data_IF_135520167459
#
_entry.id   IF_135520167459
#
_cell.length_a   1.000
_cell.length_b   1.000
_cell.length_c   1.000
_cell.angle_alpha   90.00
_cell.angle_beta   90.00
_cell.angle_gamma   90.00
#
_symmetry.space_group_name_H-M   'P 1'
#
loop_
_entity.id
_entity.type
_entity.pdbx_description
1 polymer ?
#
# COMPACT_ATOMS: atom_id res chain seq x y z
N UNK A 1 -15.39 -24.35 -33.60
CA UNK A 1 -15.84 -24.37 -32.27
C UNK A 1 -15.55 -23.10 -31.20
N UNK A 2 -16.26 -22.60 -31.22
CA UNK A 2 -16.22 -21.04 -30.29
C UNK A 2 -16.23 -21.73 -28.96
N UNK A 3 -15.41 -21.39 -28.21
CA UNK A 3 -15.43 -21.15 -26.59
C UNK A 3 -15.94 -19.90 -26.16
N UNK A 4 -17.05 -19.70 -26.27
CA UNK A 4 -17.90 -18.12 -26.32
C UNK A 4 -18.75 -19.09 -24.85
N UNK A 5 -18.30 -18.13 -23.89
CA UNK A 5 -19.27 -18.63 -22.58
C UNK A 5 -18.34 -19.35 -21.64
N UNK A 6 -17.08 -19.40 -21.36
CA UNK A 6 -16.80 -19.26 -20.10
C UNK A 6 -16.84 -18.18 -18.73
N UNK A 7 -18.48 -19.03 -18.34
CA UNK A 7 -18.57 -18.32 -17.28
C UNK A 7 -17.78 -17.42 -16.42
N UNK A 8 -17.96 -15.89 -16.09
CA UNK A 8 -17.34 -15.29 -15.27
C UNK A 8 -17.63 -16.06 -13.67
N UNK A 9 -16.82 -16.74 -13.31
CA UNK A 9 -17.41 -17.42 -12.02
C UNK A 9 -17.01 -16.78 -10.77
N UNK A 10 -18.05 -16.00 -10.34
CA UNK A 10 -17.75 -15.75 -9.24
C UNK A 10 -18.17 -16.33 -8.02
N UNK A 11 -17.10 -16.33 -7.14
CA UNK A 11 -17.21 -17.49 -6.00
C UNK A 11 -16.68 -16.88 -4.55
N UNK A 12 -17.98 -16.08 -3.89
CA UNK A 12 -17.80 -15.37 -3.02
C UNK A 12 -18.60 -15.79 -1.59
N UNK A 13 -17.89 -15.78 -0.78
CA UNK A 13 -19.09 -15.89 0.53
C UNK A 13 -20.23 -15.53 0.81
N UNK A 14 -21.12 -16.27 1.08
CA UNK A 14 -22.25 -16.37 0.94
C UNK A 14 -23.31 -14.89 1.03
N UNK A 15 -23.43 -13.78 1.92
CA UNK A 15 -23.21 -12.58 2.16
C UNK A 15 -23.05 -12.05 0.89
N UNK A 16 -22.01 -11.80 -0.09
CA UNK A 16 -21.13 -10.97 -0.76
C UNK A 16 -22.16 -11.23 -2.48
N UNK A 17 -22.72 -12.58 -2.55
CA UNK A 17 -23.53 -13.14 -3.67
C UNK A 17 -23.91 -12.51 -4.66
N UNK A 18 -24.95 -11.92 -3.64
CA UNK A 18 -25.81 -10.41 -4.62
C UNK A 18 -25.17 -9.09 -4.79
N UNK A 19 -24.51 -8.85 -4.09
CA UNK A 19 -23.89 -7.99 -4.13
C UNK A 19 -22.20 -7.37 -5.01
N UNK A 20 -21.60 -8.86 -5.73
CA UNK A 20 -20.79 -8.39 -6.07
C UNK A 20 -20.74 -8.31 -7.70
N UNK A 21 -19.90 -7.55 -8.69
CA UNK A 21 -20.70 -7.98 -9.81
C UNK A 21 -20.06 -9.04 -10.54
N UNK A 22 -21.20 -9.32 -11.17
CA UNK A 22 -21.36 -10.56 -11.32
C UNK A 22 -21.16 -10.83 -13.28
N UNK A 23 -20.56 -9.60 -13.64
CA UNK A 23 -20.35 -9.80 -14.79
C UNK A 23 -18.85 -9.24 -15.46
N UNK A 24 -18.16 -9.47 -16.38
CA UNK A 24 -16.70 -8.20 -16.52
C UNK A 24 -17.67 -6.90 -17.02
N UNK A 25 -17.98 -6.59 -17.54
CA UNK A 25 -19.22 -5.39 -17.66
C UNK A 25 -19.01 -4.64 -16.83
N UNK A 26 -19.89 -5.27 -15.29
CA UNK A 26 -20.41 -5.05 -14.06
C UNK A 26 -18.97 -4.41 -13.70
N UNK A 27 -17.42 -5.23 -12.99
CA UNK A 27 -16.42 -4.96 -13.05
C UNK A 27 -15.85 -3.53 -13.97
N UNK A 28 -16.11 -3.32 -15.04
CA UNK A 28 -15.52 -2.09 -15.51
C UNK A 28 -16.67 -0.91 -15.61
N UNK A 29 -18.02 -1.32 -14.43
CA UNK A 29 -18.57 -0.23 -14.68
C UNK A 29 -17.90 0.36 -13.03
N UNK A 30 -17.65 -0.92 -12.50
CA UNK A 30 -17.49 -0.53 -10.94
C UNK A 30 -16.31 0.51 -10.53
N UNK A 31 -15.25 0.08 -11.51
CA UNK A 31 -13.79 0.16 -11.80
C UNK A 31 -13.76 2.22 -12.34
N UNK A 32 -14.36 2.51 -12.82
CA UNK A 32 -15.25 3.49 -13.84
C UNK A 32 -15.73 4.24 -12.65
N UNK A 33 -16.49 3.93 -11.89
CA UNK A 33 -17.21 4.42 -10.67
C UNK A 33 -16.07 4.62 -9.96
N UNK A 34 -15.26 3.96 -9.58
CA UNK A 34 -14.28 3.91 -8.22
C UNK A 34 -13.78 4.91 -8.79
N UNK A 35 -12.50 5.70 -9.96
CA UNK A 35 -12.08 6.35 -10.33
C UNK A 35 -12.93 7.85 -10.70
N UNK A 36 -14.02 7.57 -10.37
CA UNK A 36 -15.49 8.96 -10.32
C UNK A 36 -15.30 9.34 -8.90
N UNK A 37 -15.19 8.10 -7.87
CA UNK A 37 -14.83 8.09 -6.46
C UNK A 37 -13.62 8.86 -5.78
N UNK A 38 -12.75 9.14 -6.70
CA UNK A 38 -10.91 9.53 -6.77
C UNK A 38 -10.96 10.80 -6.66
N UNK A 39 -11.68 11.31 -7.81
CA UNK A 39 -11.22 12.53 -8.06
C UNK A 39 -12.59 13.22 -7.29
N UNK A 40 -13.72 12.93 -6.96
CA UNK A 40 -14.88 13.09 -6.25
C UNK A 40 -14.05 13.65 -4.71
N UNK A 41 -13.50 12.85 -4.32
CA UNK A 41 -12.49 12.78 -2.85
C UNK A 41 -11.71 14.26 -2.91
N UNK A 42 -11.20 14.13 -4.45
CA UNK A 42 -9.75 15.18 -4.43
C UNK A 42 -11.19 16.71 -4.50
N UNK A 43 -11.97 16.62 -4.81
CA UNK A 43 -12.67 17.99 -5.54
C UNK A 43 -13.18 18.15 -3.94
N UNK A 44 -13.80 17.36 -3.49
CA UNK A 44 -14.54 17.52 -1.70
C UNK A 44 -13.80 18.25 -0.79
N UNK A 45 -12.29 17.39 -0.60
CA UNK A 45 -11.78 18.19 0.71
C UNK A 45 -10.58 19.50 0.23
N UNK A 46 -10.16 19.45 -1.06
CA UNK A 46 -9.92 20.95 -1.45
C UNK A 46 -10.90 22.12 -1.11
N UNK A 47 -12.35 22.19 -0.91
CA UNK A 47 -13.22 22.94 -0.60
C UNK A 47 -14.11 22.84 0.48
N UNK A 48 -14.54 21.35 1.21
CA UNK A 48 -14.83 21.22 2.73
C UNK A 48 -13.89 20.75 3.28
N UNK A 49 -14.39 20.99 4.91
CA UNK A 49 -13.70 20.65 6.01
C UNK A 49 -12.40 20.94 6.25
N UNK A 50 -12.07 22.05 5.82
CA UNK A 50 -11.17 23.28 6.04
C UNK A 50 -10.82 23.11 7.41
N UNK A 51 -12.15 24.10 8.04
CA UNK A 51 -11.95 24.68 9.45
C UNK A 51 -13.06 25.17 9.68
N UNK A 52 -13.69 25.73 10.61
CA UNK A 52 -15.16 26.03 11.16
C UNK A 52 -16.07 27.09 10.10
N UNK A 53 -14.50 28.32 9.95
CA UNK A 53 -15.47 29.38 8.96
C UNK A 53 -14.63 29.01 7.74
N UNK A 54 -14.09 28.46 7.23
CA UNK A 54 -12.84 27.74 5.98
C UNK A 54 -11.96 29.28 5.62
N UNK A 55 -11.80 29.83 6.56
CA UNK A 55 -10.68 30.95 6.52
C UNK A 55 -9.45 30.25 6.55
N UNK A 56 -9.20 29.21 7.33
CA UNK A 56 -8.19 28.69 7.16
C UNK A 56 -7.81 27.07 6.94
N UNK A 57 -7.00 26.31 6.42
CA UNK A 57 -6.90 24.87 6.38
C UNK A 57 -6.56 24.15 7.53
N UNK A 58 -6.90 23.47 8.24
CA UNK A 58 -6.69 23.11 10.12
C UNK A 58 -7.36 21.15 10.15
N UNK A 59 -8.04 20.77 9.19
CA UNK A 59 -8.49 19.58 9.47
C UNK A 59 -7.59 18.51 8.58
N UNK A 60 -7.67 17.21 8.86
CA UNK A 60 -7.21 16.41 8.10
C UNK A 60 -8.51 15.89 7.15
N UNK A 61 -8.28 15.29 6.16
CA UNK A 61 -7.28 15.30 5.66
C UNK A 61 -7.25 16.21 4.46
N UNK A 62 -7.48 17.25 4.93
CA UNK A 62 -7.82 18.57 3.63
C UNK A 62 -6.47 19.38 3.65
N UNK A 63 -5.62 19.52 4.98
CA UNK A 63 -4.10 19.48 5.29
C UNK A 63 -3.09 18.51 4.15
N UNK A 64 -3.14 17.17 4.17
CA UNK A 64 -2.40 16.96 2.84
C UNK A 64 -2.49 17.37 1.48
N UNK A 65 -3.80 17.86 1.20
CA UNK A 65 -4.13 18.11 -0.47
C UNK A 65 -3.25 19.54 -0.51
N UNK A 66 -3.67 20.55 0.44
CA UNK A 66 -3.30 21.85 0.53
C UNK A 66 -1.62 21.79 0.34
N UNK A 67 -0.99 20.74 1.21
CA UNK A 67 0.49 20.50 0.82
C UNK A 67 0.92 20.45 -0.40
N UNK A 68 -0.07 19.30 -1.12
CA UNK A 68 0.00 18.60 -2.55
C UNK A 68 -0.03 20.12 -3.59
N UNK A 69 -0.84 20.85 -3.03
CA UNK A 69 -1.04 22.36 -4.05
C UNK A 69 -0.03 23.51 -4.15
N UNK A 70 0.39 23.65 -2.45
CA UNK A 70 2.14 24.12 -2.15
C UNK A 70 2.98 23.68 -2.91
N UNK A 71 3.67 22.50 -2.80
CA UNK A 71 4.40 21.24 -3.77
C UNK A 71 4.33 22.11 -5.04
N UNK A 72 3.47 21.86 -5.46
CA UNK A 72 3.20 22.37 -6.60
C UNK A 72 3.42 23.65 -7.25
N UNK A 73 3.61 24.61 -6.34
CA UNK A 73 3.84 25.96 -6.46
C UNK A 73 2.57 26.75 -6.82
N UNK A 74 1.38 26.00 -6.58
CA UNK A 74 -0.31 26.48 -6.98
C UNK A 74 0.12 27.20 -5.55
N UNK A 75 -1.10 28.41 -5.37
CA UNK A 75 -1.68 29.10 -4.38
C UNK A 75 -2.17 28.26 -3.44
N UNK A 76 -1.59 28.48 -2.34
CA UNK A 76 -2.41 27.20 -1.41
C UNK A 76 -3.05 27.86 0.08
N UNK A 77 -3.54 28.79 -0.39
CA UNK A 77 -4.71 29.45 0.29
C UNK A 77 -5.91 28.35 0.59
N UNK A 78 -6.31 29.23 1.40
CA UNK A 78 -7.71 28.08 1.42
C UNK A 78 -8.73 28.85 0.74
N UNK A 79 -9.49 28.10 -0.30
CA UNK A 79 -10.22 28.65 -1.15
C UNK A 79 -10.01 29.42 -2.34
N UNK A 80 -8.27 29.59 -2.71
CA UNK A 80 -7.60 29.78 -3.71
C UNK A 80 -7.99 29.83 -5.00
N UNK A 81 -7.89 30.55 -5.71
CA UNK A 81 -8.44 31.02 -7.41
C UNK A 81 -7.90 29.66 -8.10
N UNK A 82 -6.83 29.09 -7.58
CA UNK A 82 -6.22 27.33 -7.83
C UNK A 82 -6.79 26.59 -7.22
N UNK A 83 -6.73 26.66 -5.88
CA UNK A 83 -7.89 25.27 -4.95
C UNK A 83 -9.13 24.81 -5.63
N UNK A 84 -9.62 26.17 -6.07
CA UNK A 84 -11.06 26.08 -6.61
C UNK A 84 -11.07 25.34 -8.09
N UNK A 85 -10.20 25.49 -9.31
CA UNK A 85 -10.44 25.24 -10.14
C UNK A 85 -9.74 24.01 -10.23
N UNK A 86 -8.87 23.71 -9.57
CA UNK A 86 -8.61 22.25 -9.62
C UNK A 86 -9.54 21.49 -8.89
N UNK A 87 -10.37 21.73 -7.44
CA UNK A 87 -11.74 21.01 -7.17
C UNK A 87 -12.71 21.02 -8.47
N UNK A 88 -12.68 21.88 -8.97
CA UNK A 88 -14.17 22.39 -9.89
C UNK A 88 -13.71 21.27 -11.36
N UNK A 89 -12.68 21.30 -11.39
CA UNK A 89 -12.04 20.32 -12.53
C UNK A 89 -12.10 18.75 -12.40
N UNK A 90 -11.70 18.42 -10.94
CA UNK A 90 -12.00 17.43 -10.37
C UNK A 90 -13.30 16.37 -10.28
N UNK A 91 -14.18 17.47 -9.69
CA UNK A 91 -15.41 17.58 -10.07
C UNK A 91 -15.56 17.08 -11.50
N UNK A 92 -16.11 17.99 -11.97
CA UNK A 92 -16.25 17.72 -13.11
C UNK A 92 -15.64 16.38 -14.03
N UNK A 93 -14.88 16.03 -13.72
CA UNK A 93 -14.01 14.44 -14.11
C UNK A 93 -14.64 13.83 -13.34
N UNK A 94 -15.41 13.63 -12.03
CA UNK A 94 -16.26 12.43 -11.32
C UNK A 94 -17.23 12.17 -12.00
N UNK A 95 -17.93 13.25 -12.03
CA UNK A 95 -19.65 13.56 -12.99
C UNK A 95 -19.87 12.71 -14.44
N UNK A 96 -18.54 12.97 -14.82
CA UNK A 96 -18.07 12.25 -16.51
C UNK A 96 -18.04 10.84 -15.97
N UNK A 97 -16.96 10.66 -15.42
CA UNK A 97 -16.91 9.41 -14.90
C UNK A 97 -17.96 8.46 -14.56
N UNK A 98 -18.56 8.75 -13.63
CA UNK A 98 -20.07 8.59 -12.74
C UNK A 98 -21.33 8.62 -13.70
N UNK A 99 -21.46 9.24 -14.85
CA UNK A 99 -21.98 8.92 -15.97
C UNK A 99 -21.88 7.61 -16.47
N UNK A 100 -20.92 7.90 -17.23
CA UNK A 100 -20.02 6.44 -17.67
C UNK A 100 -20.39 5.57 -17.40
N UNK A 101 -19.90 5.54 -16.21
CA UNK A 101 -20.21 3.73 -15.23
C UNK A 101 -21.44 3.64 -15.24
N UNK A 102 -21.88 4.72 -15.13
CA UNK A 102 -23.76 4.26 -14.75
C UNK A 102 -24.32 4.00 -15.99
N UNK A 103 -24.58 4.77 -16.79
CA UNK A 103 -25.13 4.87 -18.17
C UNK A 103 -24.30 4.53 -19.38
N UNK A 104 -23.09 4.03 -19.45
CA UNK A 104 -22.82 3.57 -20.94
C UNK A 104 -23.25 1.87 -20.80
N UNK A 105 -23.16 1.61 -22.14
CA UNK A 105 -23.41 0.22 -22.45
C UNK A 105 -22.31 -0.86 -22.58
N UNK A 106 -21.58 -1.09 -21.23
CA UNK A 106 -20.48 -1.87 -21.08
C UNK A 106 -20.61 -3.13 -21.54
N UNK A 107 -22.11 -3.55 -21.32
CA UNK A 107 -22.61 -4.97 -22.06
C UNK A 107 -22.33 -5.19 -23.82
N UNK A 108 -22.17 -3.83 -24.62
CA UNK A 108 -22.03 -3.97 -25.82
C UNK A 108 -20.81 -4.27 -26.54
N UNK A 109 -19.84 -3.92 -25.04
CA UNK A 109 -18.44 -4.26 -25.73
C UNK A 109 -17.59 -5.61 -25.68
N UNK A 110 -17.18 -5.93 -26.50
CA UNK A 110 -16.33 -7.55 -26.51
C UNK A 110 -15.20 -7.41 -25.72
N UNK A 111 -15.73 -7.26 -24.08
CA UNK A 111 -14.20 -7.62 -22.99
C UNK A 111 -14.03 -9.08 -23.11
N UNK A 112 -15.24 -10.16 -23.62
CA UNK A 112 -14.28 -11.62 -23.44
C UNK A 112 -13.08 -11.95 -24.16
N UNK A 113 -13.05 -10.38 -25.46
CA UNK A 113 -11.64 -10.72 -25.86
C UNK A 113 -10.63 -10.08 -25.14
N UNK A 114 -11.17 -9.71 -24.04
CA UNK A 114 -9.94 -9.08 -23.28
C UNK A 114 -9.27 -9.87 -22.34
N UNK A 115 -8.28 -10.38 -22.47
CA UNK A 115 -7.34 -11.25 -20.98
C UNK A 115 -6.98 -10.28 -20.07
N UNK A 116 -6.29 -10.72 -19.02
CA UNK A 116 -6.00 -10.01 -17.26
C UNK A 116 -4.71 -9.62 -18.22
N UNK A 117 -3.73 -10.67 -18.69
CA UNK A 117 -2.69 -10.29 -19.05
C UNK A 117 -2.62 -9.28 -20.10
N UNK A 118 -3.31 -9.36 -21.66
CA UNK A 118 -3.45 -8.00 -22.20
C UNK A 118 -3.47 -6.67 -21.55
N UNK A 119 -4.40 -7.00 -20.42
CA UNK A 119 -4.99 -5.55 -19.79
C UNK A 119 -3.91 -5.03 -18.69
N UNK A 120 -2.74 -5.96 -18.69
CA UNK A 120 -1.59 -5.61 -17.79
C UNK A 120 -0.46 -4.87 -18.58
N UNK A 121 -0.89 -5.64 -20.07
CA UNK A 121 0.55 -4.72 -21.52
C UNK A 121 0.05 -3.24 -21.14
N UNK A 122 -1.82 -3.03 -21.22
CA UNK A 122 -1.93 -1.85 -21.82
C UNK A 122 -2.02 -0.92 -20.17
N UNK A 123 -2.00 -1.24 -18.88
CA UNK A 123 -1.17 -0.43 -17.89
C UNK A 123 0.07 -0.32 -17.91
N UNK A 124 1.03 -1.04 -18.89
CA UNK A 124 2.34 -1.06 -18.61
C UNK A 124 2.63 0.39 -19.49
N UNK A 125 1.83 0.01 -20.31
CA UNK A 125 1.66 1.42 -21.50
C UNK A 125 0.83 3.29 -20.96
N UNK A 126 0.11 2.28 -20.40
CA UNK A 126 -1.13 3.75 -19.58
C UNK A 126 0.36 4.32 -18.76
N UNK A 127 0.79 3.37 -17.62
CA UNK A 127 2.01 3.88 -16.56
C UNK A 127 2.86 4.54 -17.13
N UNK A 128 3.83 4.03 -18.90
CA UNK A 128 4.37 4.83 -19.41
C UNK A 128 4.29 5.92 -19.70
N UNK A 129 3.06 6.76 -20.14
CA UNK A 129 2.72 7.50 -20.67
C UNK A 129 2.32 8.74 -19.33
N UNK A 130 1.95 8.01 -18.34
CA UNK A 130 1.77 9.29 -16.87
C UNK A 130 3.00 9.55 -16.47
N UNK A 131 3.97 8.67 -16.96
CA UNK A 131 5.24 8.99 -16.01
C UNK A 131 6.06 9.65 -17.16
N UNK A 132 6.39 9.59 -18.28
CA UNK A 132 6.63 10.53 -19.55
C UNK A 132 6.34 12.34 -19.72
N UNK A 133 4.54 12.46 -19.46
CA UNK A 133 4.36 13.52 -18.98
C UNK A 133 4.36 14.02 -17.97
N UNK A 134 4.55 13.49 -17.18
CA UNK A 134 4.96 14.28 -15.79
C UNK A 134 6.55 14.23 -15.60
N UNK A 135 7.23 13.99 -15.95
CA UNK A 135 8.11 14.36 -16.64
C UNK A 135 8.51 15.70 -17.64
N UNK A 136 7.82 15.34 -18.55
CA UNK A 136 7.22 16.47 -19.40
C UNK A 136 6.98 17.84 -18.54
N UNK A 137 6.03 17.51 -18.08
CA UNK A 137 5.51 18.61 -17.01
C UNK A 137 6.38 19.50 -16.42
N UNK A 138 7.42 19.01 -15.09
CA UNK A 138 8.54 19.28 -14.95
C UNK A 138 9.69 20.12 -15.14
N UNK A 139 10.01 19.60 -16.52
CA UNK A 139 10.97 20.09 -17.66
C UNK A 139 10.51 21.11 -17.89
N UNK A 140 9.34 21.24 -18.66
CA UNK A 140 9.45 22.55 -19.76
C UNK A 140 8.15 23.50 -19.42
N UNK A 141 6.92 23.18 -18.31
CA UNK A 141 5.62 23.74 -18.43
C UNK A 141 5.92 24.86 -17.08
N UNK A 142 7.40 24.64 -16.23
CA UNK A 142 7.57 25.40 -14.66
C UNK A 142 5.98 25.58 -13.67
N UNK A 143 6.70 26.32 -12.95
CA UNK A 143 4.96 26.03 -11.87
C UNK A 143 4.66 24.84 -11.25
N UNK A 144 5.33 23.67 -11.42
CA UNK A 144 5.06 22.24 -11.00
C UNK A 144 5.56 22.23 -9.71
N UNK A 145 6.67 22.49 -9.31
CA UNK A 145 7.46 22.69 -8.23
C UNK A 145 7.43 23.57 -7.01
N UNK A 146 7.75 23.96 -6.23
CA UNK A 146 8.05 25.08 -5.20
C UNK A 146 9.78 24.61 -4.28
N UNK A 147 10.44 25.75 -4.92
CA UNK A 147 11.91 25.72 -4.34
C UNK A 147 11.86 25.36 -2.77
N UNK A 148 13.32 24.97 -2.31
CA UNK A 148 13.25 25.03 -0.78
C UNK A 148 12.90 26.87 -0.35
N UNK A 149 13.16 27.65 -1.04
CA UNK A 149 13.23 29.09 -0.36
C UNK A 149 11.48 29.52 -0.21
N UNK A 150 10.83 28.40 -1.05
CA UNK A 150 9.46 28.47 -0.79
C UNK A 150 8.97 29.68 -1.94
N UNK A 151 9.75 29.54 -3.03
CA UNK A 151 9.48 30.34 -4.28
C UNK A 151 9.20 29.37 -5.45
N UNK A 152 7.80 29.61 -6.34
CA UNK A 152 7.48 29.22 -7.31
C UNK A 152 9.12 28.51 -8.22
N UNK A 153 9.49 27.31 -8.55
CA UNK A 153 10.94 26.68 -9.74
C UNK A 153 10.21 27.10 -10.86
N UNK A 154 11.16 27.63 -11.39
CA UNK A 154 11.39 27.52 -13.05
C UNK A 154 11.28 26.22 -14.21
N UNK A 155 10.88 26.19 -15.02
CA UNK A 155 11.05 24.68 -15.39
C UNK A 155 12.31 23.90 -15.02
N UNK A 156 12.74 22.70 -14.87
CA UNK A 156 13.27 21.65 -13.96
C UNK A 156 14.71 21.83 -15.19
N UNK A 157 14.02 21.32 -16.30
CA UNK A 157 14.84 21.15 -17.81
C UNK A 157 15.01 19.46 -17.02
N UNK A 158 16.03 19.06 -18.02
CA UNK A 158 16.36 17.13 -18.08
C UNK A 158 17.61 17.08 -17.85
N UNK A 159 18.22 16.05 -16.79
CA UNK A 159 19.48 15.82 -16.69
C UNK A 159 19.30 14.01 -16.67
N UNK A 160 19.56 13.13 -17.57
CA UNK A 160 19.61 11.87 -17.54
C UNK A 160 20.95 11.20 -16.57
N UNK A 161 22.03 12.20 -15.86
CA UNK A 161 22.87 11.67 -15.27
C UNK A 161 22.90 11.39 -14.07
N UNK A 162 22.49 10.03 -13.77
CA UNK A 162 21.70 9.81 -12.67
C UNK A 162 22.41 9.35 -11.33
N UNK A 163 23.71 9.28 -11.19
CA UNK A 163 24.61 8.88 -10.31
C UNK A 163 25.15 10.48 -9.63
N UNK A 164 25.32 11.04 -10.37
CA UNK A 164 25.60 12.50 -9.86
C UNK A 164 24.56 12.83 -8.54
N UNK A 165 24.84 14.23 -8.24
CA UNK A 165 23.81 14.99 -7.45
C UNK A 165 22.43 14.93 -7.89
N UNK A 166 21.49 14.52 -6.58
CA UNK A 166 19.95 14.69 -7.12
C UNK A 166 19.38 16.30 -6.98
N UNK A 167 18.65 16.20 -8.84
CA UNK A 167 18.36 17.27 -8.72
C UNK A 167 17.00 17.36 -9.58
N UNK A 168 16.30 18.67 -9.51
CA UNK A 168 15.03 18.51 -9.70
C UNK A 168 14.70 18.44 -11.61
N UNK A 169 16.05 18.46 -12.14
CA UNK A 169 16.17 18.41 -13.48
C UNK A 169 16.38 16.83 -13.34
N UNK A 170 16.96 15.98 -12.70
CA UNK A 170 17.23 14.16 -12.92
C UNK A 170 16.37 13.77 -12.19
N UNK A 171 15.45 14.50 -11.29
CA UNK A 171 13.74 13.67 -10.74
C UNK A 171 12.91 13.88 -12.30
N UNK A 172 12.79 14.98 -13.01
CA UNK A 172 12.27 14.99 -14.25
C UNK A 172 12.79 13.86 -14.97
N UNK A 173 14.08 14.03 -15.43
CA UNK A 173 14.37 12.64 -16.21
C UNK A 173 14.22 11.12 -15.91
N UNK A 174 14.44 11.06 -14.41
CA UNK A 174 13.76 9.48 -13.78
C UNK A 174 12.42 9.77 -14.30
N UNK A 175 11.50 10.13 -14.13
CA UNK A 175 10.45 10.30 -14.25
C UNK A 175 10.06 9.36 -16.32
N UNK A 176 11.02 10.02 -17.20
CA UNK A 176 11.37 9.79 -18.10
C UNK A 176 11.49 8.60 -18.30
N UNK A 177 12.52 8.03 -17.90
CA UNK A 177 13.53 6.84 -17.89
C UNK A 177 12.17 5.81 -16.97
N UNK A 178 11.86 5.82 -16.27
CA UNK A 178 10.76 4.99 -16.00
C UNK A 178 9.28 5.05 -16.93
N UNK A 179 9.25 5.96 -17.59
CA UNK A 179 8.46 5.83 -18.75
C UNK A 179 8.86 4.53 -19.81
N UNK A 180 10.11 4.89 -20.60
CA UNK A 180 10.45 4.46 -21.24
C UNK A 180 10.96 2.62 -20.76
N UNK A 181 11.13 2.63 -19.65
CA UNK A 181 11.28 1.05 -19.04
C UNK A 181 10.04 0.27 -19.15
N UNK A 182 8.93 1.35 -19.23
CA UNK A 182 7.75 0.73 -18.71
C UNK A 182 6.81 0.19 -20.49
N UNK A 183 7.48 1.48 -21.14
CA UNK A 183 6.90 1.20 -22.63
C UNK A 183 7.62 -0.12 -23.30
N UNK A 184 8.88 -0.06 -23.06
CA UNK A 184 9.86 -1.40 -23.74
C UNK A 184 9.27 -2.79 -22.71
N UNK A 185 9.20 -2.65 -21.39
CA UNK A 185 8.51 -3.84 -20.74
C UNK A 185 6.91 -4.07 -20.96
N UNK A 186 6.02 -3.12 -22.15
CA UNK A 186 4.94 -3.47 -22.55
C UNK A 186 4.87 -3.91 -23.42
N UNK A 187 6.09 -3.57 -24.56
CA UNK A 187 5.95 -4.31 -25.81
C UNK A 187 6.57 -5.66 -25.71
N UNK A 188 7.84 -5.74 -24.65
CA UNK A 188 8.09 -7.51 -24.75
C UNK A 188 6.62 -7.91 -24.70
N UNK A 189 6.28 -7.63 -23.33
CA UNK A 189 5.16 -8.67 -22.84
C UNK A 189 3.67 -8.62 -23.61
N UNK A 190 3.67 -7.57 -24.69
CA UNK A 190 2.65 -7.41 -25.61
C UNK A 190 2.64 -9.02 -26.70
N UNK A 191 3.74 -9.08 -27.37
CA UNK A 191 4.66 -9.75 -27.94
C UNK A 191 4.72 -11.84 -26.95
N UNK A 192 5.55 -11.61 -25.71
CA UNK A 192 5.87 -12.61 -24.99
C UNK A 192 4.71 -13.59 -24.23
N UNK A 193 3.61 -12.43 -23.97
CA UNK A 193 2.62 -13.11 -23.23
C UNK A 193 3.39 -13.22 -21.39
N UNK A 194 2.28 -14.04 -20.73
CA UNK A 194 2.34 -14.26 -19.48
C UNK A 194 2.21 -15.47 -19.16
N UNK A 195 2.32 -16.55 -20.04
CA UNK A 195 1.55 -17.69 -19.92
C UNK A 195 2.72 -18.79 -19.44
N UNK A 196 3.56 -18.15 -19.28
CA UNK A 196 4.97 -19.43 -18.82
C UNK A 196 5.14 -19.74 -17.65
N UNK A 197 5.69 -20.91 -17.17
CA UNK A 197 5.85 -21.37 -15.93
C UNK A 197 4.85 -21.41 -14.44
N UNK A 198 5.19 -20.93 -14.02
CA UNK A 198 4.26 -20.60 -12.40
C UNK A 198 3.24 -19.51 -12.64
N UNK A 199 3.01 -18.81 -13.63
CA UNK A 199 2.43 -17.37 -13.82
C UNK A 199 0.89 -18.16 -15.00
N UNK A 200 1.23 -19.15 -15.54
CA UNK A 200 -0.07 -19.49 -16.08
C UNK A 200 -1.06 -19.62 -15.70
N UNK A 201 -1.57 -19.76 -13.96
CA UNK A 201 -2.75 -19.67 -13.78
C UNK A 201 -3.12 -18.33 -13.30
N UNK A 202 -2.52 -17.01 -13.37
CA UNK A 202 -3.29 -15.88 -13.38
C UNK A 202 -4.31 -15.38 -14.07
N UNK A 203 -3.84 -15.82 -15.36
CA UNK A 203 -4.85 -15.65 -16.70
C UNK A 203 -6.77 -16.26 -16.66
N UNK A 204 -6.90 -17.23 -15.23
CA UNK A 204 -7.93 -17.72 -15.75
C UNK A 204 -8.40 -17.64 -13.79
N UNK A 205 -8.38 -16.74 -12.65
CA UNK A 205 -8.39 -16.64 -12.18
C UNK A 205 -8.14 -15.12 -11.67
N UNK A 206 -9.59 -14.50 -11.73
CA UNK A 206 -9.73 -13.09 -10.91
C UNK A 206 -8.88 -12.76 -9.70
N UNK A 207 -9.38 -13.74 -8.46
CA UNK A 207 -8.98 -13.39 -7.29
C UNK A 207 -7.49 -13.87 -7.00
N UNK A 208 -6.98 -15.22 -7.62
CA UNK A 208 -5.44 -15.22 -7.67
C UNK A 208 -4.60 -13.45 -8.04
N UNK A 209 -5.01 -13.02 -9.13
CA UNK A 209 -4.78 -11.60 -9.65
C UNK A 209 -4.45 -10.63 -8.45
N UNK A 210 -6.34 -10.63 -8.33
CA UNK A 210 -6.59 -9.70 -6.99
C UNK A 210 -5.18 -9.74 -5.41
N UNK A 211 -5.41 -10.70 -5.19
CA UNK A 211 -4.39 -11.53 -4.30
C UNK A 211 -3.03 -11.35 -3.91
N UNK A 212 -2.73 -11.44 -5.43
CA UNK A 212 -0.97 -10.70 -5.90
C UNK A 212 -1.31 -9.54 -5.28
N UNK A 213 -1.85 -8.39 -6.34
CA UNK A 213 -2.35 -6.80 -6.62
C UNK A 213 -1.97 -6.22 -4.96
N UNK A 214 -3.01 -6.90 -4.34
CA UNK A 214 -2.57 -6.25 -3.09
C UNK A 214 -2.03 -6.72 -2.20
N UNK A 215 -0.82 -7.64 -2.32
CA UNK A 215 0.10 -7.86 -1.38
C UNK A 215 1.60 -7.01 -2.08
N UNK A 216 1.37 -7.27 -3.25
CA UNK A 216 2.65 -6.37 -3.75
C UNK A 216 2.06 -4.81 -3.42
N UNK A 217 0.86 -4.18 -3.58
CA UNK A 217 0.90 -2.66 -3.33
C UNK A 217 0.94 -2.96 -1.57
N UNK A 218 0.61 -3.50 -0.76
CA UNK A 218 0.94 -3.58 0.66
C UNK A 218 2.68 -3.22 1.13
N UNK A 219 3.48 -4.35 0.01
CA UNK A 219 4.98 -4.14 -0.15
C UNK A 219 5.58 -2.50 -0.39
N UNK A 220 4.40 -1.74 -1.64
CA UNK A 220 5.00 -0.68 -1.97
C UNK A 220 4.40 0.44 -0.81
N UNK A 221 3.37 0.26 0.01
CA UNK A 221 2.92 0.82 1.16
C UNK A 221 4.11 1.19 1.68
N UNK A 222 4.97 -0.16 2.16
CA UNK A 222 5.59 -0.32 3.22
C UNK A 222 7.33 0.72 2.94
N UNK A 223 7.31 0.76 1.47
CA UNK A 223 8.60 1.28 0.79
C UNK A 223 8.49 2.31 0.92
N UNK A 224 6.97 2.93 0.98
CA UNK A 224 6.59 4.44 0.83
C UNK A 224 6.90 5.17 2.55
N UNK A 225 6.53 4.50 3.25
CA UNK A 225 6.76 4.66 4.72
C UNK A 225 8.00 4.76 5.17
N UNK A 226 8.87 3.99 4.58
CA UNK A 226 10.28 4.35 4.82
C UNK A 226 10.79 5.25 4.03
N UNK A 227 10.14 5.44 2.45
CA UNK A 227 11.14 7.13 2.08
C UNK A 227 10.45 7.82 2.24
N UNK A 228 9.16 8.59 3.13
CA UNK A 228 8.60 9.15 3.86
C UNK A 228 9.47 9.71 5.03
N UNK A 229 10.30 9.00 5.43
CA UNK A 229 11.25 9.23 6.92
C UNK A 229 12.17 9.77 6.45
N UNK A 230 12.92 8.83 5.05
CA UNK A 230 14.55 8.75 5.07
C UNK A 230 14.69 10.35 4.02
N UNK A 231 13.42 10.08 2.41
CA UNK A 231 13.58 10.90 1.72
C UNK A 231 12.51 12.79 1.97
N UNK A 232 13.37 13.10 2.82
CA UNK A 232 12.92 14.03 3.65
C UNK A 232 13.08 15.51 2.78
N UNK A 233 13.87 15.34 1.48
CA UNK A 233 13.97 16.57 0.78
C UNK A 233 12.65 17.32 0.55
N UNK A 234 12.62 18.73 0.53
CA UNK A 234 11.69 19.76 0.69
C UNK A 234 11.28 19.83 -0.62
N UNK A 235 11.96 19.81 -1.38
CA UNK A 235 10.98 19.96 -2.76
C UNK A 235 10.73 18.89 -4.38
N UNK A 236 11.62 17.92 -3.90
CA UNK A 236 11.67 16.42 -4.51
C UNK A 236 11.30 15.38 -4.01
N UNK A 237 11.29 15.60 -2.65
CA UNK A 237 10.99 14.52 -1.60
C UNK A 237 9.30 14.83 -0.76
N UNK A 238 9.62 14.37 0.37
CA UNK A 238 8.10 14.74 1.61
C UNK A 238 8.36 15.86 2.61
N UNK A 239 9.90 15.67 2.10
CA UNK A 239 9.80 17.63 3.37
C UNK A 239 9.14 18.19 3.04
N UNK A 240 8.36 18.78 1.64
CA UNK A 240 7.28 19.67 1.16
C UNK A 240 6.26 19.77 2.33
N UNK A 241 5.70 18.64 3.28
CA UNK A 241 4.48 19.10 3.86
C UNK A 241 5.19 19.35 5.18
N UNK A 242 6.37 19.27 5.33
CA UNK A 242 7.05 20.43 6.63
C UNK A 242 7.07 21.82 6.08
N UNK A 243 7.60 21.91 4.70
CA UNK A 243 7.78 23.45 4.70
C UNK A 243 6.27 24.31 4.62
N UNK A 244 5.23 23.53 3.85
CA UNK A 244 3.81 23.75 3.86
C UNK A 244 3.47 24.04 5.09
N UNK A 245 3.68 23.37 6.26
CA UNK A 245 3.39 23.77 8.05
C UNK A 245 3.94 25.07 8.89
N UNK A 246 4.68 25.00 7.71
CA UNK A 246 5.74 26.25 8.42
C UNK A 246 5.35 27.77 7.55
N UNK A 247 4.75 27.59 6.40
CA UNK A 247 4.49 28.55 5.27
C UNK A 247 3.51 29.60 5.72
N UNK A 248 3.51 30.88 4.87
CA UNK A 248 2.52 31.85 4.93
C UNK A 248 0.50 31.47 4.83
N UNK A 249 0.60 30.05 3.79
CA UNK A 249 -0.84 29.16 3.47
C UNK A 249 -0.99 28.41 5.46
N UNK A 250 -0.26 28.03 5.58
CA UNK A 250 -0.58 27.17 7.21
C UNK A 250 -1.24 28.16 7.72
N UNK A 251 -2.14 27.60 8.65
CA UNK A 251 -3.06 28.24 9.98
C UNK A 251 -1.92 28.17 10.94
N UNK A 252 -2.17 29.29 11.49
CA UNK A 252 -1.64 29.93 12.95
C UNK A 252 -1.21 28.38 13.76
N UNK A 253 -2.92 27.99 13.78
CA UNK A 253 -2.47 26.82 14.99
C UNK A 253 -1.50 25.61 14.65
N UNK A 254 -1.49 25.63 13.15
CA UNK A 254 -0.64 24.32 12.64
C UNK A 254 0.55 25.11 12.32
N UNK A 255 1.07 25.94 12.62
CA UNK A 255 2.33 26.21 12.37
C UNK A 255 2.92 26.24 13.86
N UNK A 256 2.16 26.77 14.45
CA UNK A 256 2.14 26.48 16.30
C UNK A 256 2.41 25.14 16.47
N UNK A 257 2.00 23.73 15.84
CA UNK A 257 1.48 22.63 16.44
C UNK A 257 3.42 21.91 15.61
N UNK A 258 3.80 22.32 14.77
CA UNK A 258 4.97 22.14 13.35
C UNK A 258 5.94 23.07 13.97
N UNK A 259 5.76 23.85 15.15
CA UNK A 259 7.13 24.29 15.73
C UNK A 259 7.85 23.25 16.88
N UNK A 260 7.05 22.77 17.67
CA UNK A 260 7.34 21.69 19.08
C UNK A 260 7.60 20.40 17.74
N UNK A 261 6.93 20.45 16.81
CA UNK A 261 6.93 19.16 16.45
C UNK A 261 6.90 18.81 14.68
N UNK A 262 8.11 19.18 13.79
CA UNK A 262 8.56 19.54 12.73
C UNK A 262 7.81 18.66 11.86
N UNK A 263 8.01 17.36 12.07
CA UNK A 263 6.98 16.12 11.31
C UNK A 263 5.68 16.22 11.46
N UNK A 264 4.64 16.79 11.92
CA UNK A 264 2.99 16.91 12.51
C UNK A 264 2.35 16.46 10.90
N UNK A 265 2.67 17.12 9.70
CA UNK A 265 1.80 16.52 8.71
C UNK A 265 2.40 15.27 8.55
N UNK A 266 3.94 15.11 8.13
CA UNK A 266 3.81 13.73 7.80
C UNK A 266 3.69 12.44 7.79
N UNK A 267 3.91 12.54 9.53
CA UNK A 267 4.00 11.61 10.37
C UNK A 267 2.30 11.09 10.08
N UNK A 268 1.24 11.73 10.26
CA UNK A 268 -0.10 11.67 10.52
C UNK A 268 -0.23 10.92 8.55
N UNK A 269 0.42 11.40 7.56
CA UNK A 269 0.62 10.32 6.66
C UNK A 269 0.84 9.51 6.38
N UNK A 270 2.15 9.07 7.27
CA UNK A 270 2.85 7.85 7.44
C UNK A 270 2.22 6.95 7.95
N UNK A 271 1.58 7.46 9.07
CA UNK A 271 0.38 6.35 9.97
C UNK A 271 -0.85 5.96 8.90
N UNK A 272 -1.25 6.97 7.90
CA UNK A 272 -2.07 6.86 7.40
C UNK A 272 -1.47 5.49 5.86
N UNK A 273 -0.43 5.19 5.33
CA UNK A 273 -0.17 4.39 4.46
C UNK A 273 0.25 3.55 5.56
N UNK A 274 1.05 2.83 6.47
CA UNK A 274 0.91 2.34 7.57
C UNK A 274 -0.22 1.31 7.86
N UNK A 275 -1.62 1.63 8.21
CA UNK A 275 -2.27 1.28 8.30
C UNK A 275 -2.95 0.15 7.34
N UNK A 276 -3.32 1.51 6.26
CA UNK A 276 -3.66 0.75 4.74
C UNK A 276 -2.98 -0.26 4.10
N UNK A 277 -1.27 0.01 4.19
CA UNK A 277 -0.96 -0.93 4.24
C UNK A 277 -0.54 -2.38 4.29
N UNK A 278 -0.84 -1.97 5.85
CA UNK A 278 -1.10 -3.62 6.58
C UNK A 278 -2.39 -4.25 6.73
N UNK A 279 -3.66 -3.24 6.29
CA UNK A 279 -4.83 -3.94 5.67
C UNK A 279 -4.68 -4.52 4.47
N UNK A 280 -4.11 -3.54 3.08
CA UNK A 280 -3.97 -4.59 2.47
C UNK A 280 -2.96 -6.42 1.86
N UNK A 281 -2.24 -6.16 2.92
CA UNK A 281 -1.15 -7.61 3.46
C UNK A 281 -2.34 -8.25 3.80
N UNK A 282 -3.18 -7.99 4.92
CA UNK A 282 -4.22 -9.16 5.47
C UNK A 282 -5.21 -9.12 3.99
N UNK A 283 -5.67 -8.62 3.57
CA UNK A 283 -7.12 -8.72 2.74
C UNK A 283 -6.00 -9.16 1.52
N UNK A 284 -4.98 -9.20 1.06
CA UNK A 284 -4.61 -9.70 -0.29
C UNK A 284 -3.81 -11.49 -0.11
N UNK A 285 -3.71 -11.68 1.23
CA UNK A 285 -3.45 -13.35 1.78
C UNK A 285 -4.39 -13.25 2.12
N UNK A 286 -5.77 -12.80 2.88
CA UNK A 286 -6.75 -13.38 2.68
C UNK A 286 -7.56 -14.10 0.84
N UNK A 287 -7.55 -13.48 0.29
CA UNK A 287 -7.97 -13.64 -1.14
C UNK A 287 -6.90 -14.36 -1.73
N UNK A 288 -5.86 -15.00 -1.88
CA UNK A 288 -4.99 -15.76 -1.99
C UNK A 288 -5.10 -17.06 -1.35
N UNK A 289 -5.46 -16.90 -0.32
CA UNK A 289 -5.66 -18.03 0.52
C UNK A 289 -7.33 -18.68 0.23
N UNK A 290 -8.17 -17.61 0.08
CA UNK A 290 -9.77 -18.16 -0.67
C UNK A 290 -9.49 -18.96 -2.02
N UNK A 291 -8.70 -18.37 -3.00
CA UNK A 291 -8.76 -18.73 -4.11
C UNK A 291 -7.53 -20.50 -4.08
N UNK A 292 -6.99 -20.33 -3.14
CA UNK A 292 -6.32 -21.57 -2.76
C UNK A 292 -7.83 -22.78 -1.86
N UNK A 293 -8.59 -22.30 -1.32
CA UNK A 293 -9.50 -23.11 -0.46
C UNK A 293 -10.57 -23.34 -1.82
N UNK A 294 -10.70 -22.93 -2.45
CA UNK A 294 -11.26 -22.57 -3.68
C UNK A 294 -10.98 -23.84 -4.63
N UNK A 295 -9.85 -23.79 -4.57
CA UNK A 295 -8.98 -25.41 -5.33
C UNK A 295 -9.69 -26.53 -4.74
N UNK A 296 -9.54 -26.13 -3.53
CA UNK A 296 -10.08 -27.97 -2.29
C UNK A 296 -11.34 -28.14 -2.55
N UNK A 297 -12.31 -27.38 -3.42
CA UNK A 297 -13.73 -27.69 -4.08
C UNK A 297 -13.76 -27.47 -5.62
N UNK A 298 -13.17 -27.17 -6.24
CA UNK A 298 -13.46 -26.94 -7.48
C UNK A 298 -12.00 -28.01 -8.39
N UNK A 299 -12.71 -28.79 -8.89
CA UNK A 299 -11.88 -29.83 -9.36
C UNK A 299 -10.95 -29.72 -10.36
N UNK A 300 -11.51 -28.53 -11.42
CA UNK A 300 -10.44 -28.14 -12.70
C UNK A 300 -9.63 -27.22 -11.97
N UNK A 301 -10.12 -26.52 -11.14
CA UNK A 301 -9.03 -25.66 -10.39
C UNK A 301 -7.93 -26.74 -9.98
N UNK A 302 -8.08 -27.48 -9.42
CA UNK A 302 -7.41 -28.25 -8.60
C UNK A 302 -6.08 -29.00 -9.16
N UNK A 303 -6.88 -29.43 -10.39
CA UNK A 303 -6.07 -30.12 -11.86
C UNK A 303 -4.82 -28.95 -12.42
N UNK A 304 -5.24 -27.76 -12.24
CA UNK A 304 -4.43 -26.69 -12.60
C UNK A 304 -3.12 -26.25 -12.05
N UNK A 305 -3.68 -26.95 -10.32
CA UNK A 305 -3.27 -26.51 -8.93
C UNK A 305 -1.77 -27.57 -8.27
N UNK A 306 -2.54 -28.85 -9.26
CA UNK A 306 -1.47 -30.25 -9.19
C UNK A 306 -0.55 -30.33 -8.81
N UNK A 307 0.01 -29.18 -9.53
CA UNK A 307 2.01 -28.94 -9.43
C UNK A 307 2.08 -28.28 -8.41
N UNK A 308 1.81 -27.43 -7.89
CA UNK A 308 1.91 -26.41 -7.24
C UNK A 308 2.68 -26.75 -5.53
N UNK A 309 3.23 -26.65 -5.08
CA UNK A 309 3.65 -27.12 -3.30
C UNK A 309 2.45 -26.34 -2.99
N UNK A 310 2.29 -25.18 -2.81
CA UNK A 310 1.54 -24.55 -2.53
C UNK A 310 0.19 -24.91 -1.80
N UNK A 311 -0.30 -26.01 -2.80
CA UNK A 311 -1.82 -26.33 -2.63
C UNK A 311 -1.61 -28.11 -2.12
N UNK A 312 -0.58 -28.57 -2.40
CA UNK A 312 0.04 -29.86 -1.74
C UNK A 312 0.19 -29.75 -0.27
N UNK A 313 0.81 -28.28 0.13
CA UNK A 313 1.39 -27.93 1.68
C UNK A 313 -0.66 -28.05 2.17
N UNK A 314 -1.49 -27.95 1.23
CA UNK A 314 -3.00 -27.42 2.44
C UNK A 314 -3.38 -28.91 3.22
N UNK A 315 -2.77 -30.08 2.27
CA UNK A 315 -3.14 -31.51 2.62
C UNK A 315 -1.62 -32.10 3.89
N UNK A 316 -0.69 -31.57 3.69
CA UNK A 316 0.49 -31.55 4.32
C UNK A 316 0.56 -31.68 5.88
N UNK A 317 0.34 -32.23 6.87
CA UNK A 317 0.44 -32.16 8.62
C UNK A 317 1.53 -31.54 9.11
N UNK A 318 2.87 -32.62 8.72
CA UNK A 318 3.88 -32.33 8.90
C UNK A 318 4.84 -30.90 8.42
N UNK A 319 4.57 -30.25 7.38
CA UNK A 319 4.70 -29.28 6.96
C UNK A 319 3.96 -27.97 7.54
N UNK A 320 2.30 -28.17 7.38
CA UNK A 320 1.52 -27.25 8.62
C UNK A 320 2.46 -27.10 10.08
N UNK A 321 3.06 -28.17 10.61
CA UNK A 321 3.16 -28.21 12.06
C UNK A 321 4.65 -27.43 12.02
N UNK A 322 5.56 -27.83 10.54
CA UNK A 322 6.99 -26.92 11.46
C UNK A 322 6.60 -25.57 10.62
N UNK A 323 6.59 -25.20 9.62
CA UNK A 323 6.24 -24.11 8.84
C UNK A 323 5.76 -22.71 9.98
N UNK A 324 4.55 -23.38 10.61
CA UNK A 324 3.62 -22.61 11.47
C UNK A 324 4.44 -22.89 13.10
N UNK A 325 5.50 -23.38 13.15
CA UNK A 325 6.42 -23.34 14.44
C UNK A 325 7.61 -22.78 14.26
N UNK A 326 7.94 -22.15 12.90
CA UNK A 326 8.79 -21.49 12.76
C UNK A 326 8.49 -20.43 12.74
N UNK A 327 7.44 -19.84 12.10
CA UNK A 327 6.94 -18.48 12.77
C UNK A 327 6.10 -18.38 13.82
N UNK A 328 5.82 -18.83 14.39
CA UNK A 328 5.61 -18.72 16.13
C UNK A 328 6.72 -18.41 16.62
N UNK A 329 8.14 -19.02 16.44
CA UNK A 329 9.12 -19.05 17.11
C UNK A 329 10.54 -17.74 16.79
N UNK A 330 9.63 -17.10 15.10
CA UNK A 330 10.07 -15.82 14.76
C UNK A 330 9.25 -14.82 15.93
N UNK A 331 7.93 -15.24 15.62
CA UNK A 331 7.44 -13.94 16.65
C UNK A 331 7.66 -14.29 18.37
N UNK A 332 7.91 -14.85 18.71
CA UNK A 332 8.61 -15.29 20.29
C UNK A 332 9.54 -15.38 20.53
N UNK A 333 11.07 -14.76 19.90
CA UNK A 333 11.75 -14.89 19.84
C UNK A 333 12.38 -13.06 20.13
N UNK A 334 11.71 -12.63 19.32
CA UNK A 334 11.85 -10.93 19.13
C UNK A 334 11.07 -10.23 20.70
N UNK A 335 9.78 -10.72 20.65
CA UNK A 335 9.14 -10.51 21.63
C UNK A 335 9.27 -10.43 22.90
N UNK A 336 10.29 -11.81 23.27
CA UNK A 336 10.68 -12.17 24.54
C UNK A 336 11.73 -10.90 24.93
N UNK A 337 12.95 -10.90 23.84
CA UNK A 337 14.14 -10.28 23.93
C UNK A 337 13.59 -8.78 24.11
N UNK A 338 12.39 -8.04 23.13
CA UNK A 338 12.31 -6.81 23.34
C UNK A 338 11.39 -6.13 24.66
N UNK A 339 10.33 -7.27 24.77
CA UNK A 339 9.38 -6.53 25.77
C UNK A 339 9.98 -7.27 27.17
N UNK A 340 10.82 -8.24 27.25
CA UNK A 340 11.62 -8.39 28.34
C UNK A 340 12.47 -7.83 28.78
N UNK A 341 13.27 -7.09 28.18
CA UNK A 341 14.19 -5.90 28.23
C UNK A 341 14.00 -4.29 28.75
N UNK A 342 12.37 -4.31 27.84
CA UNK A 342 11.45 -3.13 27.81
C UNK A 342 11.07 -2.86 29.41
N UNK A 343 10.35 -4.62 30.09
CA UNK A 343 10.01 -4.19 31.31
C UNK A 343 10.83 -4.49 32.68
N UNK A 344 12.21 -4.99 32.24
CA UNK A 344 13.09 -4.93 33.37
C UNK A 344 13.46 -3.33 33.34
N UNK A 345 13.84 -2.33 32.45
CA UNK A 345 14.36 -1.24 32.36
C UNK A 345 13.35 -0.54 32.91
N UNK A 346 11.81 -0.57 32.80
CA UNK A 346 10.73 -0.20 33.44
C UNK A 346 10.74 -0.11 34.75
N UNK A 347 10.86 -1.14 35.28
CA UNK A 347 10.39 -1.71 37.18
C UNK A 347 11.80 -1.51 37.17
N UNK A 348 13.27 -1.09 36.50
CA UNK A 348 14.60 0.12 37.07
C UNK A 348 13.93 1.29 37.11
N UNK A 349 13.50 1.73 36.41
CA UNK A 349 12.95 3.56 36.23
C UNK A 349 12.28 3.48 37.60
N UNK A 350 11.14 2.94 37.58
CA UNK A 350 10.21 3.07 38.31
C UNK A 350 10.53 2.94 39.70
N UNK A 351 11.26 2.31 40.21
CA UNK A 351 12.45 2.09 41.40
C UNK A 351 13.75 2.91 41.59
N UNK A 352 13.70 4.24 40.93
CA UNK A 352 15.41 4.56 40.64
C UNK A 352 15.16 5.26 42.09
N UNK A 353 14.70 5.38 42.90
CA UNK A 353 14.95 6.30 44.05
C UNK A 353 14.65 4.87 45.13
N UNK A 354 14.10 4.34 45.22
CA UNK A 354 14.23 3.24 46.11
C UNK A 354 15.64 2.71 46.54
N UNK A 355 15.88 3.07 48.08
CA UNK A 355 17.70 2.66 48.42
C UNK A 355 17.55 1.03 48.81
N UNK A 356 16.39 0.65 49.42
CA UNK A 356 16.73 -0.72 49.68
C UNK A 356 15.56 -1.27 49.40
N UNK A 357 15.15 -3.03 48.96
CA UNK A 357 14.99 -3.80 48.68
C UNK A 357 14.88 -4.60 47.53
N UNK A 358 13.89 -5.41 46.86
CA UNK A 358 14.26 -6.26 45.90
C UNK A 358 14.64 -5.78 44.57
N UNK A 359 13.70 -4.08 44.23
CA UNK A 359 14.31 -3.52 43.15
C UNK A 359 15.28 -2.05 43.43
N UNK A 360 15.99 -2.24 44.46
CA UNK A 360 16.73 -1.01 44.40
C UNK A 360 18.38 -1.62 43.62
N UNK A 361 18.80 -0.66 42.88
CA UNK A 361 20.00 -0.41 42.30
C UNK A 361 19.70 -1.31 41.28
N UNK A 362 18.28 -1.09 40.21
CA UNK A 362 18.17 -2.19 39.51
C UNK A 362 19.79 -1.68 38.25
N UNK A 363 20.23 -2.40 37.27
CA UNK A 363 20.82 -2.27 36.34
C UNK A 363 19.67 -1.57 35.60
N UNK A 364 20.35 -0.60 34.71
CA UNK A 364 19.74 -0.58 33.19
C UNK A 364 20.61 -1.47 31.72
N UNK A 365 19.64 -2.27 31.27
CA UNK A 365 19.98 -3.04 30.06
C UNK A 365 19.93 -1.52 29.04
N UNK A 366 21.18 -1.71 28.55
CA UNK A 366 21.56 -0.70 27.33
C UNK A 366 22.37 -1.55 26.06
N UNK A 367 21.65 -2.11 25.54
CA UNK A 367 22.34 -2.44 23.62
C UNK A 367 22.17 -1.58 22.84
N UNK A 368 23.32 -1.37 21.44
CA UNK A 368 23.12 -0.73 20.31
C UNK A 368 22.70 -1.28 19.09
N UNK A 369 22.66 -0.97 18.06
CA UNK A 369 22.32 -1.75 16.81
C UNK A 369 23.49 -1.98 15.51
N UNK A 370 24.18 -2.97 16.43
CA UNK A 370 25.46 -2.94 15.70
C UNK A 370 25.53 -3.22 14.12
N UNK A 371 24.77 -3.98 13.88
CA UNK A 371 24.18 -4.57 12.62
C UNK A 371 23.71 -3.87 11.61
N UNK A 372 22.76 -3.28 12.66
CA UNK A 372 21.80 -2.30 11.30
C UNK A 372 22.71 -0.97 11.06
N UNK A 373 23.34 -0.40 12.40
CA UNK A 373 24.47 0.30 12.06
C UNK A 373 25.46 0.36 10.94
N UNK A 374 26.34 -0.74 10.63
CA UNK A 374 27.38 -1.53 9.57
C UNK A 374 26.60 -1.77 8.37
N UNK A 375 24.87 -1.79 7.83
CA UNK A 375 24.65 -1.56 7.00
C UNK A 375 24.06 -0.34 6.66
N UNK A 376 23.27 0.44 7.26
CA UNK A 376 22.75 1.51 6.65
C UNK A 376 23.22 3.02 7.07
N UNK A 377 24.64 2.73 8.03
CA UNK A 377 25.35 3.99 8.59
C UNK A 377 24.42 4.94 9.75
N UNK A 378 23.56 4.13 10.82
CA UNK A 378 22.63 4.48 11.82
C UNK A 378 23.70 4.65 12.74
N UNK A 379 23.14 5.01 14.05
CA UNK A 379 23.63 4.96 15.32
C UNK A 379 23.10 4.55 16.39
N UNK A 380 21.91 3.47 16.33
CA UNK A 380 20.86 3.32 16.77
C UNK A 380 21.34 2.92 18.50
N UNK A 381 20.50 2.99 19.35
CA UNK A 381 20.17 2.66 20.91
C UNK A 381 19.70 1.97 21.15
N UNK A 382 19.40 1.82 23.23
CA UNK A 382 18.85 0.82 23.43
C UNK A 382 17.03 1.31 22.77
N UNK A 383 16.95 2.15 22.65
CA UNK A 383 15.25 2.29 21.95
C UNK A 383 15.36 1.90 20.55
N UNK A 384 15.97 1.82 19.89
CA UNK A 384 16.15 1.41 18.31
C UNK A 384 16.06 0.08 18.50
N UNK A 385 16.89 -0.36 19.26
CA UNK A 385 16.84 -2.05 19.37
C UNK A 385 15.74 -2.25 19.73
N UNK A 386 14.94 -2.45 20.85
CA UNK A 386 13.88 -2.77 21.71
C UNK A 386 12.80 -2.62 19.95
N UNK A 387 12.84 -1.44 19.84
CA UNK A 387 11.20 -0.86 19.00
C UNK A 387 11.37 -1.76 18.00
N UNK A 388 12.70 -2.58 17.13
CA UNK A 388 12.82 -2.57 15.72
C UNK A 388 12.64 -4.26 16.15
N UNK A 389 12.79 -5.07 17.60
CA UNK A 389 12.90 -6.27 17.56
C UNK A 389 11.23 -6.57 17.96
N UNK A 390 10.69 -5.33 19.07
CA UNK A 390 8.86 -5.19 19.05
C UNK A 390 8.37 -5.80 17.41
N UNK A 391 8.99 -4.69 16.56
CA UNK A 391 7.95 -4.68 15.49
C UNK A 391 8.56 -5.70 14.78
N UNK A 392 9.59 -6.34 14.61
CA UNK A 392 9.40 -7.83 14.21
C UNK A 392 9.06 -8.92 14.51
N UNK A 393 8.92 -9.00 15.83
CA UNK A 393 7.96 -10.36 16.61
C UNK A 393 6.47 -9.92 16.21
N UNK A 394 6.03 -8.22 15.96
CA UNK A 394 4.49 -8.22 15.58
C UNK A 394 4.29 -8.44 14.26
N UNK A 395 5.37 -8.62 13.32
CA UNK A 395 5.05 -8.70 12.03
C UNK A 395 5.11 -10.68 11.78
N UNK A 396 6.20 -11.41 12.93
CA UNK A 396 5.94 -12.45 12.86
C UNK A 396 4.84 -13.06 13.28
N UNK A 397 4.12 -12.45 14.83
CA UNK A 397 2.65 -12.95 15.55
C UNK A 397 1.89 -12.42 14.78
N UNK A 398 1.25 -11.07 13.72
CA UNK A 398 0.50 -11.40 12.41
C UNK A 398 0.81 -12.08 11.23
N UNK A 399 1.66 -12.91 11.36
CA UNK A 399 2.02 -13.87 9.68
C UNK A 399 1.74 -15.40 10.35
N UNK A 400 1.10 -15.40 11.82
CA UNK A 400 0.60 -16.78 11.98
C UNK A 400 -1.27 -16.93 11.53
N UNK A 401 -1.79 -16.31 12.43
CA UNK A 401 -2.97 -15.96 11.26
C UNK A 401 -2.96 -16.42 10.27
N UNK A 402 -2.07 -15.26 9.33
CA UNK A 402 -1.84 -15.41 7.60
C UNK A 402 -2.17 -16.76 6.72
N UNK A 403 -0.77 -17.23 8.09
CA UNK A 403 -0.53 -18.43 7.49
C UNK A 403 -1.07 -19.98 7.90
N UNK A 404 -2.00 -19.98 8.81
CA UNK A 404 -2.97 -20.68 8.83
C UNK A 404 -4.17 -20.08 7.90
N UNK A 405 -4.59 -18.82 7.57
CA UNK A 405 -5.61 -18.61 6.39
C UNK A 405 -5.19 -19.79 5.33
N UNK A 406 -3.99 -19.48 4.72
CA UNK A 406 -3.40 -20.17 4.14
C UNK A 406 -3.01 -21.57 3.56
N UNK A 407 -2.47 -22.29 5.10
CA UNK A 407 -2.42 -23.61 4.78
C UNK A 407 -3.58 -24.56 5.88
N UNK A 408 -4.24 -23.78 6.40
CA UNK A 408 -5.12 -24.95 7.81
C UNK A 408 -6.44 -24.50 7.47
N UNK A 409 -6.81 -23.92 6.80
CA UNK A 409 -8.52 -23.45 5.78
C UNK A 409 -9.00 -24.43 5.54
N UNK A 410 -8.32 -25.93 4.73
CA UNK A 410 -9.41 -27.07 4.70
C UNK A 410 -9.47 -27.92 4.99
N UNK A 411 -8.15 -28.19 5.92
CA UNK A 411 -7.67 -29.52 6.91
C UNK A 411 -6.38 -28.80 7.62
N UNK A 412 -6.49 -29.32 8.77
CA UNK A 412 -5.46 -29.26 9.65
C UNK A 412 -4.97 -30.27 10.62
N UNK A 413 -3.70 -30.46 11.18
CA UNK A 413 -3.58 -31.36 12.18
C UNK A 413 -4.95 -31.21 13.34
N UNK A 414 -5.43 -30.38 13.51
CA UNK A 414 -6.78 -30.23 14.90
C UNK A 414 -8.01 -31.04 14.16
N UNK A 415 -8.48 -30.91 12.58
CA UNK A 415 -9.01 -31.50 12.02
C UNK A 415 -9.35 -33.32 12.28
N UNK A 416 -8.16 -33.48 12.06
CA UNK A 416 -7.25 -35.04 11.79
C UNK A 416 -7.62 -35.57 13.20
N UNK A 417 -6.92 -34.71 14.52
CA UNK A 417 -7.27 -34.80 15.86
C UNK A 417 -8.43 -35.84 16.49
N UNK A 418 -10.10 -34.78 15.92
CA UNK A 418 -10.92 -34.66 15.97
C UNK A 418 -11.95 -35.35 15.30
N UNK A 419 -11.36 -36.17 14.41
CA UNK A 419 -12.44 -36.97 12.76
C UNK A 419 -13.05 -36.26 12.62
N UNK A 420 -12.80 -35.27 12.30
CA UNK A 420 -13.24 -34.32 10.98
C UNK A 420 -12.49 -34.89 9.67
N UNK A 421 -13.11 -34.88 8.62
CA UNK A 421 -12.90 -35.03 7.45
C UNK A 421 -12.17 -34.29 6.62
N UNK A 422 -12.98 -32.22 6.76
CA UNK A 422 -12.67 -31.25 6.70
C UNK A 422 -13.18 -30.16 6.95
N UNK A 423 -12.74 -28.96 6.95
CA UNK A 423 -13.65 -28.01 7.20
C UNK A 423 -14.75 -27.66 5.91
N UNK A 424 -15.86 -27.30 6.67
CA UNK A 424 -16.78 -27.50 5.43
C UNK A 424 -16.94 -26.59 4.15
N UNK A 425 -16.73 -24.73 4.97
CA UNK A 425 -16.21 -23.74 3.88
C UNK A 425 -15.10 -22.96 4.60
N UNK A 426 -14.89 -21.84 4.17
CA UNK A 426 -14.40 -20.52 4.83
C UNK A 426 -14.48 -19.80 5.83
N UNK A 427 -16.49 -19.30 5.97
CA UNK A 427 -17.28 -18.76 7.02
C UNK A 427 -18.26 -18.86 7.99
N UNK A 428 -18.28 -20.44 8.40
CA UNK A 428 -18.80 -20.62 9.33
C UNK A 428 -17.77 -20.19 10.44
N UNK A 429 -18.49 -19.80 11.74
CA UNK A 429 -18.53 -19.19 12.70
C UNK A 429 -17.87 -19.83 13.52
N UNK A 430 -18.31 -21.50 13.90
CA UNK A 430 -17.58 -22.40 14.34
C UNK A 430 -18.42 -23.61 14.20
N UNK A 431 -17.82 -25.09 14.62
CA UNK A 431 -18.12 -26.57 13.97
C UNK A 431 -18.32 -27.55 15.19
#
# INVERSE_FOLDING_TARGET
MSTAGADFKVQVFDWFKDKVPSSRSDVMRAHTNHLGIVAGFVSFFLVHHLSWDNSEVLWAPATFFYARLYQLGMDASPLSGDALFVARMHLLAAVILWAIGHFYKFDKEPFEKVTLGKSLVAQFHFFALIATLWGIQMAFIGGCLRGADGLVLPPTGLDFNMFGEITPAKMAANHIAIGAAFFLGGIFHHFAGFDKGFFRHFDRDWEAVLGVSLQVLAFHFATVVFAMIIWDDPVIGFGFMQQYAMSEYASETIRELSTGNPGYLIKQVILGHLVIGVMFLCGGTFHAAHYLFRATNDPELAQQLKDYKMYQWCFDHEFQKKFLALVMFGAFLPILVSYGIATHNTIADIHANSTIGMFANMDYISYGTPLHDAIFGSQGNVSDFIAAHAIAGGLHFTMVPLWRMAFFSKVSPWTQKVGMKSKRDAEFPCL
#
